data_IF_336686812552
#
_entry.id   IF_336686812552
#
_cell.length_a   1.000
_cell.length_b   1.000
_cell.length_c   1.000
_cell.angle_alpha   90.00
_cell.angle_beta   90.00
_cell.angle_gamma   90.00
#
_symmetry.space_group_name_H-M   'P 1'
#
loop_
_entity.id
_entity.type
_entity.pdbx_description
1 polymer ?
#
# COMPACT_ATOMS: atom_id res chain seq x y z
N UNK A 1 -15.17 3.98 21.72
CA UNK A 1 -14.94 2.41 20.95
C UNK A 1 -14.29 1.47 22.08
N UNK A 2 -14.52 0.40 22.12
CA UNK A 2 -13.85 -0.43 22.88
C UNK A 2 -12.31 -1.47 22.32
N UNK A 3 -11.89 -1.33 23.10
CA UNK A 3 -10.43 -2.09 22.74
C UNK A 3 -10.55 -3.05 20.93
N UNK A 4 -11.32 -3.53 21.09
CA UNK A 4 -11.85 -4.70 20.49
C UNK A 4 -12.13 -3.99 18.95
N UNK A 5 -13.42 -2.87 19.10
CA UNK A 5 -13.45 -2.32 17.55
C UNK A 5 -12.20 -1.67 17.09
N UNK A 6 -11.68 -0.50 17.79
CA UNK A 6 -10.55 -0.42 17.50
C UNK A 6 -9.47 -1.05 16.74
N UNK A 7 -9.15 -2.05 17.19
CA UNK A 7 -8.21 -3.23 16.58
C UNK A 7 -9.02 -3.71 15.16
N UNK A 8 -10.06 -4.05 14.88
CA UNK A 8 -10.94 -4.56 13.83
C UNK A 8 -10.82 -3.22 12.92
N UNK A 9 -10.78 -2.30 13.17
CA UNK A 9 -11.10 -0.73 12.39
C UNK A 9 -9.65 -0.79 11.55
N UNK A 10 -8.54 -0.52 12.35
CA UNK A 10 -6.98 -0.79 11.93
C UNK A 10 -6.87 -1.62 10.82
N UNK A 11 -7.29 -2.95 11.21
CA UNK A 11 -7.05 -4.10 10.67
C UNK A 11 -7.92 -3.76 9.32
N UNK A 12 -8.68 -3.30 9.04
CA UNK A 12 -9.66 -3.35 7.90
C UNK A 12 -9.22 -2.12 7.11
N UNK A 13 -8.54 -0.95 7.95
CA UNK A 13 -8.21 -0.17 7.09
C UNK A 13 -6.93 -0.10 6.30
N UNK A 14 -5.68 -1.26 7.13
CA UNK A 14 -4.41 -2.29 6.49
C UNK A 14 -4.92 -2.77 5.36
N UNK A 15 -6.26 -3.95 5.42
CA UNK A 15 -6.41 -4.43 4.20
C UNK A 15 -6.66 -3.82 3.26
N UNK A 16 -7.10 -2.63 3.32
CA UNK A 16 -7.50 -1.86 2.09
C UNK A 16 -6.91 -1.10 1.93
N UNK A 17 -5.83 -0.13 2.46
CA UNK A 17 -4.77 -0.23 1.73
C UNK A 17 -3.66 -1.07 1.04
N UNK A 18 -3.64 -2.20 1.36
CA UNK A 18 -3.13 -3.34 0.73
C UNK A 18 -3.69 -3.61 -0.82
N UNK A 19 -5.10 -3.84 -0.43
CA UNK A 19 -5.89 -4.02 -1.56
C UNK A 19 -6.11 -2.71 -3.05
N UNK A 20 -6.21 -1.68 -2.37
CA UNK A 20 -6.06 -0.58 -3.46
C UNK A 20 -4.45 -0.37 -3.73
N UNK A 21 -3.20 -0.91 -3.22
CA UNK A 21 -1.91 -0.94 -3.41
C UNK A 21 -1.80 -2.02 -4.62
N UNK A 22 -2.06 -3.33 -4.19
CA UNK A 22 -1.73 -4.31 -5.37
C UNK A 22 -2.79 -3.85 -6.20
N UNK A 23 -3.92 -3.20 -7.02
CA UNK A 23 -4.87 -3.15 -7.89
C UNK A 23 -4.34 -1.90 -8.94
N UNK A 24 -3.95 -0.63 -7.92
CA UNK A 24 -3.11 -0.12 -8.61
C UNK A 24 -1.97 -0.05 -9.01
N UNK A 25 -0.93 -0.42 -8.66
CA UNK A 25 0.55 -1.18 -9.02
C UNK A 25 0.07 -1.91 -10.33
N UNK A 26 -0.82 -2.91 -10.42
CA UNK A 26 -0.88 -4.03 -11.33
C UNK A 26 -1.63 -3.16 -12.07
N UNK A 27 -2.15 -2.00 -12.62
CA UNK A 27 -2.49 -0.93 -13.11
C UNK A 27 -2.36 0.18 -14.19
N UNK A 28 -1.12 0.51 -12.87
CA UNK A 28 -0.01 1.47 -13.64
C UNK A 28 1.68 1.51 -13.46
N UNK A 29 1.72 -0.25 -13.53
CA UNK A 29 2.69 -0.52 -13.95
C UNK A 29 2.84 -1.80 -14.56
N UNK A 30 1.95 -2.57 -14.65
CA UNK A 30 1.21 -3.38 -15.98
C UNK A 30 2.34 -4.86 -15.55
N UNK A 31 2.60 -5.15 -14.16
CA UNK A 31 3.20 -6.00 -13.42
C UNK A 31 1.98 -7.20 -12.72
N UNK A 32 2.35 -8.27 -12.85
CA UNK A 32 1.63 -9.31 -12.41
C UNK A 32 1.57 -9.26 -10.88
N UNK A 33 0.19 -9.41 -10.03
CA UNK A 33 -0.11 -10.19 -9.01
C UNK A 33 0.64 -9.74 -7.90
N UNK A 34 1.68 -10.58 -8.02
CA UNK A 34 2.98 -11.17 -7.58
C UNK A 34 3.90 -9.70 -6.85
N UNK A 35 4.38 -9.14 -7.97
CA UNK A 35 5.08 -8.20 -8.03
C UNK A 35 4.06 -6.77 -7.49
N UNK A 36 3.06 -6.46 -7.94
CA UNK A 36 2.28 -5.28 -7.15
C UNK A 36 2.20 -5.71 -5.98
N UNK A 37 1.64 -7.45 -5.49
CA UNK A 37 1.85 -7.58 -3.93
C UNK A 37 3.35 -6.89 -3.42
N UNK A 38 4.39 -7.88 -3.91
CA UNK A 38 5.66 -7.31 -3.47
C UNK A 38 6.25 -5.50 -3.39
N UNK A 39 5.66 -4.95 -4.35
CA UNK A 39 5.36 -3.69 -4.43
C UNK A 39 5.14 -3.08 -3.64
N UNK A 40 4.00 -3.45 -3.13
CA UNK A 40 2.52 -3.15 -2.02
C UNK A 40 3.44 -3.45 -0.63
N UNK A 41 4.18 -4.45 -0.70
CA UNK A 41 4.72 -4.40 0.89
C UNK A 41 5.82 -3.89 1.08
N UNK A 42 7.04 -3.27 0.29
CA UNK A 42 7.61 -2.69 0.42
C UNK A 42 7.84 -1.34 0.68
N UNK A 43 6.51 -0.64 -0.12
CA UNK A 43 6.42 0.43 0.49
C UNK A 43 5.75 0.88 1.36
N UNK A 44 4.60 0.30 1.97
CA UNK A 44 3.59 0.35 3.48
C UNK A 44 4.64 -0.11 4.31
N UNK A 45 5.60 -0.87 4.07
CA UNK A 45 6.30 -1.29 5.32
C UNK A 45 8.14 -0.07 5.44
N UNK A 46 8.15 0.49 4.07
CA UNK A 46 8.79 1.42 4.20
C UNK A 46 10.79 0.57 3.82
N UNK A 47 10.28 -0.22 3.07
CA UNK A 47 11.75 -0.76 3.51
C UNK A 47 12.31 -0.64 1.80
N UNK A 48 11.66 -0.19 1.44
CA UNK A 48 12.14 0.65 -0.86
C UNK A 48 12.94 -0.34 -0.69
N UNK A 49 12.64 -1.14 -1.78
CA UNK A 49 13.75 -2.01 -2.65
C UNK A 49 13.36 -1.69 -4.23
N UNK A 50 14.13 -2.59 -5.01
CA UNK A 50 13.57 -2.02 -6.57
C UNK A 50 12.45 -2.27 -7.03
N UNK A 51 12.32 -1.01 -7.63
CA UNK A 51 11.06 -0.77 -8.18
C UNK A 51 10.17 -2.01 -9.42
N UNK A 52 9.38 -2.83 -9.31
CA UNK A 52 8.89 -3.11 -10.50
C UNK A 52 8.17 -2.54 -11.17
N UNK A 53 8.48 -2.76 -12.31
CA UNK A 53 7.88 -2.08 -13.67
C UNK A 53 8.50 -0.18 -14.00
N UNK A 54 8.17 0.35 -14.76
CA UNK A 54 8.53 1.60 -15.06
C UNK A 54 7.66 2.77 -14.29
N UNK A 55 8.39 3.81 -13.24
CA UNK A 55 7.60 4.54 -12.46
C UNK A 55 7.56 5.56 -13.19
N UNK A 56 6.28 5.73 -13.98
CA UNK A 56 5.70 6.71 -14.96
C UNK A 56 5.19 7.94 -13.67
N UNK A 57 4.84 8.85 -14.01
CA UNK A 57 4.50 10.20 -12.88
C UNK A 57 3.04 9.99 -11.95
N UNK A 58 2.36 9.07 -13.06
CA UNK A 58 0.83 8.60 -12.21
C UNK A 58 1.18 7.71 -11.38
N UNK A 59 2.09 6.68 -11.32
CA UNK A 59 2.43 5.87 -10.63
C UNK A 59 2.91 6.16 -9.07
N UNK A 60 3.90 7.02 -9.94
CA UNK A 60 4.93 7.95 -8.61
C UNK A 60 3.55 8.65 -7.65
N UNK A 61 2.57 9.17 -7.86
CA UNK A 61 1.84 9.92 -7.29
C UNK A 61 1.21 9.17 -6.73
N UNK A 62 0.91 8.39 -7.19
CA UNK A 62 -0.01 7.29 -6.41
C UNK A 62 0.68 6.35 -5.35
N UNK A 63 2.00 5.91 -5.50
CA UNK A 63 2.87 5.51 -4.31
C UNK A 63 2.81 6.77 -3.23
N UNK A 64 2.95 7.85 -3.23
CA UNK A 64 2.83 8.52 -2.39
C UNK A 64 1.72 8.92 -1.87
N UNK A 65 0.45 8.68 -1.95
CA UNK A 65 -0.68 8.33 -1.78
C UNK A 65 -0.92 6.92 -0.94
N UNK A 66 -0.23 5.85 -1.12
CA UNK A 66 0.00 4.80 -0.84
C UNK A 66 0.62 4.68 0.84
N UNK A 67 1.75 5.32 0.73
CA UNK A 67 3.10 5.63 1.58
C UNK A 67 2.30 6.74 2.95
N UNK A 68 1.64 7.60 2.80
CA UNK A 68 1.13 8.44 3.63
C UNK A 68 -0.49 7.56 4.04
N UNK A 69 -0.87 6.70 3.45
CA UNK A 69 -1.73 5.90 3.34
C UNK A 69 -1.23 5.13 4.64
N UNK A 70 -0.52 3.95 4.46
CA UNK A 70 0.31 3.21 5.03
C UNK A 70 1.05 3.62 6.48
N UNK A 71 1.17 4.83 6.51
CA UNK A 71 2.13 5.42 7.65
C UNK A 71 1.11 5.90 9.07
N UNK A 72 -0.65 6.05 8.00
CA UNK A 72 -1.43 6.75 8.74
C UNK A 72 -2.08 5.71 9.33
N UNK A 73 -2.16 4.75 8.82
CA UNK A 73 -2.85 3.28 9.30
C UNK A 73 -1.58 2.60 10.50
N UNK A 74 -0.56 2.51 10.31
CA UNK A 74 0.48 2.17 10.76
C UNK A 74 0.85 3.07 12.15
N UNK A 75 0.66 4.49 12.18
CA UNK A 75 0.52 5.40 13.12
C UNK A 75 -0.30 5.73 14.30
N UNK A 76 -1.93 4.86 13.71
CA UNK A 76 -2.75 5.28 14.92
C UNK A 76 -2.87 3.74 15.71
N UNK A 77 -1.91 2.82 15.14
CA UNK A 77 -1.51 0.96 16.34
C UNK A 77 -0.68 1.87 17.69
#
# INVERSE_FOLDING_TARGET
MEKKEKFITIISAFVIVVIIGIVGYMLLLDVSFIDALYMTAITISTVGYTEVGEMTDPAKIFSIFIIFAGLAVAGYV
#
